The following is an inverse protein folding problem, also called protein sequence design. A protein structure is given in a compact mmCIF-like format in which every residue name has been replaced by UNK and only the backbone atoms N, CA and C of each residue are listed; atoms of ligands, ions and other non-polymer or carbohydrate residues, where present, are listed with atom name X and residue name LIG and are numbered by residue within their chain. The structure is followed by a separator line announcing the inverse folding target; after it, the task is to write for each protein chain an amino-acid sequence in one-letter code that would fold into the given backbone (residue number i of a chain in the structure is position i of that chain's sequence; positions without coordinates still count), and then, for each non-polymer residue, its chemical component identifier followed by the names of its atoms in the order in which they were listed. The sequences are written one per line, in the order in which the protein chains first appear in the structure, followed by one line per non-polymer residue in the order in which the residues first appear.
data_IF_561853634958
#
_entry.id   IF_561853634958
#
_cell.length_a   1.000
_cell.length_b   1.000
_cell.length_c   1.000
_cell.angle_alpha   90.00
_cell.angle_beta   90.00
_cell.angle_gamma   90.00
#
_symmetry.space_group_name_H-M   'P 1'
#
loop_
_entity.id
_entity.type
_entity.pdbx_description
1 polymer ?
#
# COMPACT_ATOMS: atom_id res chain seq x y z
N UNK A 1 31.39 -1.41 1.05
CA UNK A 1 30.51 -2.33 1.08
C UNK A 1 29.05 -1.50 0.71
N UNK A 2 28.37 -1.36 -0.23
CA UNK A 2 27.11 -1.04 -0.36
C UNK A 2 26.26 -1.53 0.20
N UNK A 3 25.26 -1.02 1.06
CA UNK A 3 24.23 -1.68 1.35
C UNK A 3 22.55 -1.30 0.18
N UNK A 4 22.51 -2.71 -0.33
CA UNK A 4 21.40 -2.30 -0.97
C UNK A 4 20.05 -1.66 -0.90
N UNK A 5 19.33 -0.43 -1.56
CA UNK A 5 18.13 0.32 -1.34
C UNK A 5 17.09 -0.15 -1.15
N UNK A 6 17.30 -1.50 -1.91
CA UNK A 6 15.46 -2.34 -2.00
C UNK A 6 15.98 -3.59 -1.54
N UNK A 7 15.89 -4.40 -0.38
CA UNK A 7 16.06 -5.68 0.12
C UNK A 7 15.94 -5.94 1.73
N UNK A 8 14.90 -6.24 1.74
CA UNK A 8 14.17 -6.90 3.27
C UNK A 8 13.08 -6.33 3.77
N UNK A 9 11.98 -7.36 3.29
CA UNK A 9 10.29 -7.09 4.16
C UNK A 9 9.89 -8.42 3.73
N UNK A 10 10.43 -8.87 3.19
CA UNK A 10 9.81 -10.64 3.17
C UNK A 10 10.56 -11.77 3.73
N UNK A 11 11.66 -11.75 4.42
CA UNK A 11 12.37 -12.77 5.13
C UNK A 11 13.43 -12.37 6.45
N UNK A 12 12.52 -12.21 7.89
CA UNK A 12 13.08 -11.77 8.70
C UNK A 12 12.11 -13.05 9.47
N UNK A 13 11.95 -14.06 9.62
CA UNK A 13 11.10 -14.54 10.44
C UNK A 13 12.37 -14.60 10.94
N UNK A 14 12.47 -14.41 12.54
CA UNK A 14 12.88 -15.50 13.33
C UNK A 14 12.48 -16.73 13.49
N UNK A 15 13.37 -17.64 13.32
CA UNK A 15 13.21 -19.26 13.16
C UNK A 15 13.19 -19.61 14.42
N UNK A 16 13.71 -19.04 15.86
CA UNK A 16 14.22 -19.21 16.92
C UNK A 16 12.70 -19.38 17.52
N UNK A 17 11.80 -19.29 17.56
CA UNK A 17 10.66 -20.13 18.35
C UNK A 17 9.15 -20.36 17.50
N UNK A 18 8.56 -21.67 18.37
CA UNK A 18 7.33 -21.82 17.74
C UNK A 18 6.45 -20.94 17.96
N UNK A 19 5.30 -20.44 17.37
CA UNK A 19 4.54 -19.29 17.14
C UNK A 19 3.67 -19.55 18.62
N UNK A 20 3.36 -20.82 18.54
CA UNK A 20 2.50 -21.50 19.66
C UNK A 20 2.53 -21.62 21.25
N UNK A 21 4.39 -21.12 21.59
CA UNK A 21 4.88 -20.66 23.09
C UNK A 21 4.68 -19.74 23.30
N UNK A 22 4.41 -18.65 22.46
CA UNK A 22 4.46 -16.83 22.34
C UNK A 22 3.02 -16.80 23.25
N UNK A 23 3.29 -16.17 24.38
CA UNK A 23 2.27 -15.27 25.30
C UNK A 23 1.51 -14.38 24.07
N UNK A 24 0.57 -14.19 24.12
CA UNK A 24 -0.62 -13.58 23.45
C UNK A 24 -0.07 -12.03 22.72
N UNK A 25 0.70 -11.85 22.25
CA UNK A 25 1.03 -10.89 21.80
C UNK A 25 0.23 -9.90 21.20
N UNK A 26 -0.08 -8.44 21.83
CA UNK A 26 -0.99 -7.50 21.21
C UNK A 26 -0.34 -7.05 19.54
N UNK A 27 -1.47 -7.17 18.62
CA UNK A 27 -1.21 -7.20 17.29
C UNK A 27 -0.65 -5.93 16.85
N UNK A 28 0.48 -5.98 16.08
CA UNK A 28 1.50 -5.67 15.52
C UNK A 28 0.77 -4.23 14.72
N UNK A 29 1.30 -2.70 14.70
CA UNK A 29 0.84 -1.74 13.44
C UNK A 29 1.01 -2.05 12.48
N UNK A 30 2.32 -3.48 11.87
CA UNK A 30 1.87 -4.10 10.66
C UNK A 30 1.08 -5.03 10.56
N UNK A 31 0.69 -5.21 11.24
CA UNK A 31 -0.71 -6.42 10.91
C UNK A 31 -1.88 -5.74 11.00
N UNK A 32 -2.21 -4.40 11.76
CA UNK A 32 -2.82 -3.80 11.70
C UNK A 32 -3.18 -3.23 10.44
N UNK A 33 -2.13 -2.42 9.86
CA UNK A 33 -1.94 -1.90 8.81
C UNK A 33 -2.37 -3.05 7.53
N UNK A 34 -2.05 -4.08 7.20
CA UNK A 34 -2.17 -5.06 6.61
C UNK A 34 -3.45 -5.14 6.31
N UNK A 35 -4.19 -5.46 7.96
CA UNK A 35 -5.76 -5.91 7.98
C UNK A 35 -6.45 -4.79 7.14
N UNK A 36 -6.20 -3.47 7.38
CA UNK A 36 -6.65 -2.21 6.68
C UNK A 36 -6.77 -1.68 5.81
N UNK A 37 -5.50 -2.64 4.91
CA UNK A 37 -5.15 -2.78 3.32
C UNK A 37 -6.38 -3.62 2.61
N UNK A 38 -6.19 -4.93 3.47
CA UNK A 38 -7.09 -5.85 2.79
C UNK A 38 -9.10 -5.20 3.33
N UNK A 39 -9.32 -4.94 4.15
CA UNK A 39 -10.56 -4.11 4.40
C UNK A 39 -10.87 -3.05 3.20
N UNK A 40 -10.13 -2.12 2.61
CA UNK A 40 -9.85 -1.31 2.03
C UNK A 40 -10.12 -1.77 0.42
N UNK A 41 -9.88 -2.69 0.27
CA UNK A 41 -9.66 -3.65 -1.12
C UNK A 41 -11.14 -3.80 -1.32
N UNK A 42 -11.87 -4.58 -0.01
CA UNK A 42 -12.98 -4.90 -0.16
C UNK A 42 -14.57 -4.20 -0.31
N UNK A 43 -14.38 -3.17 0.36
CA UNK A 43 -15.48 -2.28 0.56
C UNK A 43 -16.00 -2.06 -0.99
N UNK A 44 -17.00 -1.63 -1.04
CA UNK A 44 -18.06 -1.49 -2.04
C UNK A 44 -18.06 0.29 -2.10
N UNK A 45 -17.03 0.69 -3.30
CA UNK A 45 -16.94 2.00 -3.91
C UNK A 45 -18.31 2.94 -4.64
N UNK A 46 -19.58 2.22 -5.06
CA UNK A 46 -20.44 2.92 -5.12
C UNK A 46 -21.29 3.78 -5.24
N UNK A 47 -21.11 3.50 -3.49
CA UNK A 47 -22.13 4.66 -2.48
C UNK A 47 -20.74 5.17 -1.56
N UNK A 48 -20.79 6.13 -1.00
CA UNK A 48 -20.31 6.50 0.12
C UNK A 48 -20.76 5.73 0.91
N UNK A 49 -19.05 4.85 1.62
CA UNK A 49 -19.38 3.82 2.82
C UNK A 49 -20.02 4.11 4.26
N UNK A 50 -21.05 3.70 4.77
CA UNK A 50 -20.90 3.79 6.48
C UNK A 50 -20.34 3.21 7.07
N UNK A 51 -20.68 3.47 8.16
CA UNK A 51 -19.63 2.61 9.35
C UNK A 51 -20.35 1.20 9.58
N UNK A 52 -21.62 0.77 9.29
CA UNK A 52 -21.90 -0.11 8.89
C UNK A 52 -21.25 -1.11 8.43
N UNK A 53 -21.08 -0.27 6.78
CA UNK A 53 -20.78 -1.02 5.79
C UNK A 53 -19.21 -1.68 5.92
N UNK A 54 -18.85 -0.35 6.41
CA UNK A 54 -17.34 -1.41 6.49
C UNK A 54 -17.11 -1.92 7.72
N UNK A 55 -17.74 -1.69 8.86
CA UNK A 55 -17.81 -2.72 9.90
C UNK A 55 -18.62 -3.95 9.72
N UNK A 56 -19.14 -4.52 8.79
CA UNK A 56 -19.83 -6.01 8.15
C UNK A 56 -18.64 -6.24 7.25
N UNK A 57 -17.65 -5.54 5.95
CA UNK A 57 -16.91 -6.00 5.95
C UNK A 57 -15.53 -6.46 6.60
N UNK A 58 -15.21 -5.70 7.34
CA UNK A 58 -14.57 -5.77 9.31
C UNK A 58 -14.70 -7.20 9.24
N UNK A 59 -16.30 -7.85 9.64
CA UNK A 59 -16.82 -8.95 10.04
C UNK A 59 -16.39 -10.41 9.22
N UNK A 60 -16.63 -9.99 7.84
CA UNK A 60 -16.48 -10.91 7.02
C UNK A 60 -14.50 -11.04 7.24
N UNK A 61 -14.23 -10.69 6.94
CA UNK A 61 -12.50 -10.57 6.88
C UNK A 61 -12.20 -11.71 7.74
N UNK A 62 -12.88 -11.64 9.46
CA UNK A 62 -13.15 -12.31 10.53
C UNK A 62 -13.28 -13.96 10.31
N UNK A 63 -14.43 -13.76 9.82
CA UNK A 63 -15.28 -14.97 9.23
C UNK A 63 -14.75 -15.99 8.36
N UNK A 64 -14.19 -15.31 7.62
CA UNK A 64 -12.88 -15.85 6.62
C UNK A 64 -11.74 -16.08 6.97
N UNK A 65 -11.49 -15.77 8.56
CA UNK A 65 -10.21 -16.14 9.17
C UNK A 65 -9.05 -15.76 7.81
N UNK A 66 -8.98 -14.17 7.27
CA UNK A 66 -8.37 -13.54 6.96
C UNK A 66 -7.72 -12.46 7.42
N UNK A 67 -7.90 -11.98 8.99
CA UNK A 67 -7.45 -11.62 9.86
C UNK A 67 -8.34 -12.17 11.20
N UNK A 68 -7.18 -11.78 12.17
CA UNK A 68 -7.78 -12.01 13.58
C UNK A 68 -8.50 -11.46 14.40
N UNK A 69 -9.15 -11.81 14.91
CA UNK A 69 -10.54 -11.07 15.67
C UNK A 69 -9.71 -9.69 16.44
N UNK A 70 -8.36 -10.32 17.34
CA UNK A 70 -7.58 -9.41 17.78
C UNK A 70 -7.06 -8.24 17.36
N UNK A 71 -6.95 -8.15 16.28
CA UNK A 71 -6.49 -6.89 14.67
C UNK A 71 -7.69 -6.52 14.73
N UNK A 72 -8.63 -7.10 14.54
CA UNK A 72 -9.60 -6.78 14.01
C UNK A 72 -10.40 -5.56 14.76
N UNK A 73 -10.27 -5.97 16.21
CA UNK A 73 -10.56 -4.55 17.58
C UNK A 73 -9.57 -3.44 17.66
N UNK A 74 -8.46 -3.76 17.09
CA UNK A 74 -7.69 -2.70 16.94
C UNK A 74 -7.48 -2.09 15.64
N UNK A 75 -8.86 -2.34 14.68
CA UNK A 75 -8.59 -1.45 13.47
C UNK A 75 -9.38 0.10 14.05
N UNK A 76 -8.92 1.07 13.24
CA UNK A 76 -9.34 2.58 13.35
C UNK A 76 -10.62 2.41 12.11
N UNK A 77 -11.86 1.89 12.56
CA UNK A 77 -12.96 2.16 11.11
C UNK A 77 -13.64 3.81 11.46
N UNK A 78 -13.46 4.08 11.95
CA UNK A 78 -14.28 5.66 12.01
C UNK A 78 -12.81 6.38 11.02
N UNK A 79 -11.65 5.96 11.24
CA UNK A 79 -10.63 6.89 10.69
C UNK A 79 -11.15 6.29 9.00
N UNK A 80 -11.27 4.89 9.22
CA UNK A 80 -11.55 4.71 7.44
C UNK A 80 -12.66 5.18 6.56
N UNK A 81 -14.39 5.55 7.47
CA UNK A 81 -15.14 6.17 6.91
C UNK A 81 -14.75 7.56 6.69
N UNK A 82 -14.03 7.92 7.47
CA UNK A 82 -13.61 9.22 6.92
C UNK A 82 -12.61 9.52 6.26
N UNK A 83 -11.62 8.63 5.90
CA UNK A 83 -11.24 9.10 4.45
C UNK A 83 -12.07 9.00 3.65
N UNK A 84 -13.02 8.40 3.22
CA UNK A 84 -14.33 8.70 2.38
C UNK A 84 -14.76 10.54 1.99
N UNK A 85 -14.34 11.05 3.08
CA UNK A 85 -14.56 12.38 3.21
C UNK A 85 -13.62 13.56 2.26
N UNK A 86 -12.82 12.87 2.38
CA UNK A 86 -11.27 13.58 1.97
C UNK A 86 -11.48 13.62 0.21
N UNK A 87 -10.78 14.31 -0.19
CA UNK A 87 -10.89 14.87 -2.09
C UNK A 87 -10.12 13.36 -2.27
N UNK A 88 -9.49 12.41 -2.24
CA UNK A 88 -9.03 11.11 -2.91
C UNK A 88 -10.22 10.30 -2.81
N UNK A 89 -10.82 10.03 -1.39
CA UNK A 89 -12.01 9.52 -0.94
C UNK A 89 -13.06 9.93 -1.99
N UNK A 90 -13.58 10.93 -2.15
CA UNK A 90 -14.34 11.59 -3.23
C UNK A 90 -14.01 10.93 -4.36
N UNK A 91 -12.74 11.20 -5.33
CA UNK A 91 -12.66 10.86 -6.21
C UNK A 91 -12.51 9.46 -6.56
N UNK A 92 -12.24 8.28 -5.58
CA UNK A 92 -12.75 6.82 -5.78
C UNK A 92 -14.16 6.21 -5.89
N UNK A 93 -15.21 7.07 -4.99
CA UNK A 93 -16.11 6.92 -5.38
C UNK A 93 -17.04 7.62 -6.25
N UNK A 94 -16.35 8.76 -7.12
CA UNK A 94 -17.29 9.34 -8.40
C UNK A 94 -16.57 8.35 -9.21
N UNK A 95 -15.49 7.57 -9.41
CA UNK A 95 -14.74 6.98 -10.08
C UNK A 95 -15.17 5.97 -10.19
N UNK A 96 -15.66 5.14 -9.30
CA UNK A 96 -15.74 3.48 -8.79
C UNK A 96 -15.08 2.37 -10.13
N UNK A 97 -15.94 2.70 -10.92
CA UNK A 97 -16.20 1.86 -12.08
C UNK A 97 -14.68 1.64 -12.79
N UNK A 98 -14.04 2.86 -12.71
CA UNK A 98 -12.63 2.96 -13.47
C UNK A 98 -11.49 2.31 -12.30
N UNK A 99 -12.25 2.38 -10.88
CA UNK A 99 -10.64 2.40 -9.63
C UNK A 99 -10.32 0.76 -10.07
N UNK A 100 -9.08 0.85 -10.24
CA UNK A 100 -8.19 -0.67 -9.81
C UNK A 100 -7.82 -0.57 -8.59
N UNK A 101 -7.73 -1.78 -8.17
CA UNK A 101 -7.56 -1.96 -6.72
C UNK A 101 -6.40 -3.43 -6.92
N UNK A 102 -5.30 -3.08 -6.00
CA UNK A 102 -4.37 -4.59 -6.15
C UNK A 102 -3.90 -4.69 -7.46
N UNK A 103 -3.36 -3.85 -8.41
CA UNK A 103 -2.71 -4.40 -9.38
C UNK A 103 -1.30 -4.64 -9.45
N UNK A 104 -0.81 -6.10 -9.35
CA UNK A 104 0.59 -6.43 -9.64
C UNK A 104 1.16 -6.10 -10.64
N UNK A 105 2.51 -5.60 -11.28
CA UNK A 105 3.27 -5.16 -12.10
C UNK A 105 4.40 -5.82 -11.99
N UNK A 106 4.75 -5.96 -13.33
CA UNK A 106 6.66 -6.82 -13.33
C UNK A 106 7.09 -5.36 -14.53
N UNK A 107 8.26 -5.28 -13.85
CA UNK A 107 9.30 -3.77 -15.14
C UNK A 107 10.46 -4.34 -15.19
N UNK A 108 11.27 -4.01 -16.37
CA UNK A 108 12.83 -3.76 -16.06
C UNK A 108 13.22 -2.41 -15.84
N UNK A 109 14.30 -2.83 -15.12
CA UNK A 109 14.76 -1.38 -14.65
C UNK A 109 16.47 -1.56 -14.87
N UNK A 110 17.42 -0.58 -15.20
CA UNK A 110 18.65 -0.57 -15.56
C UNK A 110 19.39 -0.79 -13.90
N UNK A 111 19.86 -1.77 -13.55
CA UNK A 111 20.53 -1.84 -12.47
C UNK A 111 21.41 -0.21 -12.07
N UNK A 112 21.79 0.18 -12.73
CA UNK A 112 22.28 1.74 -12.36
C UNK A 112 21.66 2.67 -11.74
N UNK A 113 20.19 2.73 -12.11
CA UNK A 113 19.43 3.46 -11.99
C UNK A 113 18.81 3.11 -10.20
N UNK A 114 19.30 2.06 -9.68
CA UNK A 114 18.94 1.40 -8.48
C UNK A 114 19.91 1.28 -7.62
N UNK A 115 20.82 0.49 -8.27
CA UNK A 115 22.25 0.68 -7.39
C UNK A 115 23.40 1.80 -7.02
N UNK A 116 23.76 2.39 -6.09
CA UNK A 116 24.82 3.57 -6.42
C UNK A 116 25.94 2.67 -6.42
N UNK A 117 26.89 3.78 -7.55
CA UNK A 117 27.84 2.76 -7.81
C UNK A 117 27.67 1.46 -8.67
N UNK A 118 27.12 1.40 -9.63
CA UNK A 118 27.29 0.23 -9.97
C UNK A 118 28.06 0.49 -11.50
N UNK A 119 28.91 -0.37 -11.82
CA UNK A 119 29.69 -0.51 -12.71
C UNK A 119 29.28 -0.02 -14.07
N UNK A 120 29.98 1.20 -14.71
CA UNK A 120 28.90 1.69 -16.09
C UNK A 120 29.70 0.17 -16.98
N UNK A 121 30.12 -0.52 -17.06
CA UNK A 121 30.32 -1.30 -17.79
C UNK A 121 29.60 -2.48 -17.78
N UNK A 122 28.91 -2.95 -16.78
CA UNK A 122 27.79 -3.86 -17.17
C UNK A 122 26.50 -3.58 -17.38
N UNK A 123 25.89 -3.51 -18.50
CA UNK A 123 24.46 -3.31 -18.51
C UNK A 123 23.10 -4.71 -18.09
N UNK A 124 23.43 -4.44 -16.85
CA UNK A 124 22.11 -5.29 -16.37
C UNK A 124 20.95 -5.03 -15.95
N UNK A 125 19.82 -5.22 -16.55
CA UNK A 125 18.51 -4.73 -16.56
C UNK A 125 18.18 -5.98 -14.90
N UNK A 126 17.21 -5.51 -14.12
CA UNK A 126 17.20 -5.93 -12.88
C UNK A 126 15.63 -6.36 -13.25
N UNK A 127 14.99 -7.03 -12.76
CA UNK A 127 13.22 -7.21 -13.18
C UNK A 127 12.82 -7.17 -11.05
N UNK A 128 12.00 -5.86 -11.17
CA UNK A 128 11.33 -5.50 -10.13
C UNK A 128 9.69 -6.06 -9.95
N UNK A 129 8.90 -6.94 -9.07
CA UNK A 129 8.07 -6.98 -8.92
C UNK A 129 7.24 -6.63 -8.16
N UNK A 130 6.05 -6.08 -8.20
CA UNK A 130 5.31 -5.47 -6.92
C UNK A 130 3.83 -5.36 -7.23
N UNK A 131 3.11 -4.74 -6.29
CA UNK A 131 1.59 -4.66 -6.18
C UNK A 131 1.26 -2.68 -5.68
N UNK A 132 1.08 -2.25 -7.00
CA UNK A 132 0.14 -0.78 -6.87
C UNK A 132 -0.64 -1.21 -5.92
N UNK A 133 -1.51 -0.51 -4.82
CA UNK A 133 -2.47 -0.58 -3.89
C UNK A 133 -3.96 -0.19 -4.97
N UNK A 134 -3.58 1.11 -5.61
CA UNK A 134 -4.56 1.34 -6.88
C UNK A 134 -4.45 2.45 -7.40
N UNK A 135 -5.04 2.36 -8.60
CA UNK A 135 -5.32 4.16 -9.50
C UNK A 135 -7.02 4.04 -10.16
N UNK A 136 -6.99 5.20 -10.27
CA UNK A 136 -8.46 5.57 -11.03
C UNK A 136 -7.73 5.86 -12.45
N UNK A 137 -8.09 5.08 -13.13
CA UNK A 137 -7.87 4.91 -14.90
C UNK A 137 -9.04 5.80 -15.21
N UNK A 138 -8.19 7.18 -16.08
CA UNK A 138 -9.75 7.83 -16.61
C UNK A 138 -9.00 8.00 -18.32
N UNK A 139 -9.66 8.51 -18.89
CA UNK A 139 -9.70 8.50 -20.96
C UNK A 139 -8.00 8.77 -20.98
N UNK A 140 -7.27 9.68 -20.60
CA UNK A 140 -5.75 10.42 -20.77
C UNK A 140 -5.18 10.24 -19.71
N UNK A 141 -5.54 9.66 -18.56
CA UNK A 141 -4.90 9.71 -17.33
C UNK A 141 -4.67 9.09 -16.20
N UNK A 142 -3.76 8.33 -15.26
CA UNK A 142 -4.20 7.91 -14.00
C UNK A 142 -3.87 8.08 -12.57
N UNK A 143 -4.33 8.23 -11.60
CA UNK A 143 -4.67 8.94 -10.90
C UNK A 143 -3.96 7.57 -9.70
N UNK A 144 -2.62 7.85 -9.42
CA UNK A 144 -1.74 6.79 -8.30
C UNK A 144 -2.52 7.17 -7.46
N UNK A 145 -2.41 6.40 -6.03
CA UNK A 145 -2.78 6.31 -5.07
C UNK A 145 -2.28 5.09 -4.12
N UNK A 146 -1.71 5.64 -2.83
CA UNK A 146 -1.32 4.12 -1.89
C UNK A 146 -1.59 4.38 -0.59
N UNK A 147 -2.01 3.36 -0.37
CA UNK A 147 -2.17 3.83 1.52
C UNK A 147 -1.12 3.70 2.45
N UNK A 148 -1.32 4.56 3.36
CA UNK A 148 -0.44 4.59 4.34
C UNK A 148 -0.97 4.28 5.91
N UNK A 149 -0.88 3.78 6.89
CA UNK A 149 -1.13 3.59 7.96
C UNK A 149 -0.29 3.69 9.02
N UNK A 150 0.78 4.75 8.59
CA UNK A 150 2.02 4.77 9.74
C UNK A 150 1.59 6.12 10.68
N UNK A 151 1.75 5.83 11.75
CA UNK A 151 1.39 6.57 12.75
C UNK A 151 2.32 8.15 12.61
N UNK A 152 2.02 8.68 12.27
CA UNK A 152 2.58 10.01 12.72
C UNK A 152 2.73 10.71 13.74
N UNK A 153 3.51 10.66 14.17
CA UNK A 153 4.01 11.40 15.80
C UNK A 153 3.03 12.68 16.13
N UNK A 154 3.68 13.11 14.66
CA UNK A 154 3.39 15.20 14.73
C UNK A 154 2.69 14.83 13.13
N UNK A 155 1.65 16.48 13.14
CA UNK A 155 1.12 16.79 12.32
C UNK A 155 1.79 18.23 11.74
N UNK A 156 3.44 18.13 11.94
CA UNK A 156 4.32 18.97 11.51
C UNK A 156 4.56 19.38 9.79
N UNK A 157 4.69 20.05 9.32
CA UNK A 157 4.98 20.34 7.91
C UNK A 157 6.57 19.52 7.70
N UNK A 158 7.37 19.29 9.03
CA UNK A 158 8.71 18.98 8.43
C UNK A 158 8.23 16.95 8.77
N UNK A 159 7.23 16.39 9.58
CA UNK A 159 7.07 15.44 9.99
C UNK A 159 5.89 14.53 8.51
N UNK A 160 5.60 15.36 8.24
CA UNK A 160 4.71 15.29 6.59
C UNK A 160 5.33 15.44 5.53
N UNK A 161 6.95 16.17 5.63
CA UNK A 161 7.52 15.91 4.65
C UNK A 161 8.72 15.03 4.43
N UNK A 162 9.37 14.07 5.71
CA UNK A 162 9.99 12.63 6.24
C UNK A 162 9.22 11.55 5.48
N UNK A 163 7.92 11.75 5.89
CA UNK A 163 6.97 10.72 5.54
C UNK A 163 6.90 10.70 3.81
N UNK A 164 6.52 12.30 2.98
CA UNK A 164 6.10 12.11 1.46
C UNK A 164 7.76 11.66 1.01
N UNK A 165 9.13 11.82 1.57
CA UNK A 165 10.43 11.80 1.13
C UNK A 165 10.66 10.18 1.61
N UNK A 166 10.20 9.43 2.62
CA UNK A 166 10.27 8.31 2.31
C UNK A 166 9.91 7.55 1.39
N UNK A 167 8.22 8.09 0.56
CA UNK A 167 7.73 6.90 -0.15
C UNK A 167 8.00 7.79 -1.45
N UNK A 168 8.50 8.89 -1.86
CA UNK A 168 8.82 8.89 -3.06
C UNK A 168 9.36 8.19 -3.48
N UNK A 169 9.88 6.87 -3.86
CA UNK A 169 10.81 6.35 -4.85
C UNK A 169 10.15 4.93 -5.07
N UNK A 170 9.27 4.71 -4.23
CA UNK A 170 7.78 3.23 -3.96
C UNK A 170 6.71 4.24 -4.76
N UNK A 171 6.64 5.60 -4.94
CA UNK A 171 5.69 6.34 -5.86
C UNK A 171 6.38 6.25 -7.62
N UNK A 172 7.31 6.84 -7.28
CA UNK A 172 7.91 7.36 -8.78
C UNK A 172 8.15 5.88 -9.26
N UNK A 173 8.58 4.53 -8.66
CA UNK A 173 8.49 3.25 -8.94
C UNK A 173 6.91 2.93 -9.66
N UNK A 174 5.83 2.76 -8.83
CA UNK A 174 4.42 2.58 -9.38
C UNK A 174 4.28 3.41 -10.73
N UNK A 175 4.58 4.69 -10.89
CA UNK A 175 4.41 5.64 -11.32
C UNK A 175 4.61 5.61 -12.60
N UNK A 176 5.99 4.67 -12.89
CA UNK A 176 7.01 4.33 -14.47
C UNK A 176 5.89 2.94 -14.36
N UNK A 177 5.66 2.42 -13.59
CA UNK A 177 5.56 0.82 -14.07
C UNK A 177 3.87 1.33 -14.56
N UNK A 178 3.01 1.74 -14.12
CA UNK A 178 1.80 2.56 -14.99
C UNK A 178 1.75 2.91 -15.95
N UNK A 179 2.77 3.78 -16.41
CA UNK A 179 2.76 4.45 -17.73
C UNK A 179 3.49 3.54 -18.38
N UNK A 180 3.99 3.04 -18.49
CA UNK A 180 4.37 1.59 -18.80
C UNK A 180 3.33 1.10 -19.62
N UNK A 181 2.72 0.38 -18.36
CA UNK A 181 1.91 -0.53 -18.92
C UNK A 181 0.53 0.07 -19.59
N UNK A 182 0.33 1.66 -19.48
CA UNK A 182 -1.38 1.92 -20.00
C UNK A 182 -1.19 3.23 -20.75
N UNK A 183 0.00 3.43 -21.12
CA UNK A 183 0.79 4.29 -21.88
C UNK A 183 -0.35 5.57 -21.79
N UNK A 184 -0.91 6.07 -20.64
CA UNK A 184 -1.15 7.34 -20.20
C UNK A 184 -0.40 8.37 -19.19
N UNK A 185 -0.43 9.41 -19.19
CA UNK A 185 -0.24 10.16 -18.01
C UNK A 185 -0.55 9.72 -16.46
N UNK A 186 0.13 9.88 -15.66
CA UNK A 186 0.35 9.27 -14.42
C UNK A 186 0.65 10.42 -13.05
N UNK A 187 -0.98 11.06 -12.63
CA UNK A 187 -0.53 11.56 -11.61
C UNK A 187 -0.47 10.95 -9.94
N UNK A 188 0.05 11.46 -9.21
CA UNK A 188 -0.48 11.18 -7.53
C UNK A 188 -0.15 12.19 -6.58
#
# INVERSE_FOLDING_TARGET
QAQPLIVNRMIEGDLSKPKFLDTVQAPSAAEIGTATHYLLQLIDLSTQPSYEEVRAVQERLVENKLILPAIAEKMNLEQIVAFFDTALGKQLIQHHQTVRREQPFSMLIEAEELIQNYPETTQDDLLIHGIIDGYIELDNQCILYDYKTDHVKSTSPQAISEIVERYRGQMNLYRRALQEATHKEVSH
#
